data_IF_726459230193
#
_entry.id   IF_726459230193
#
_cell.length_a   1.000
_cell.length_b   1.000
_cell.length_c   1.000
_cell.angle_alpha   90.00
_cell.angle_beta   90.00
_cell.angle_gamma   90.00
#
_symmetry.space_group_name_H-M   'P 1'
#
loop_
_entity.id
_entity.type
_entity.pdbx_description
1 polymer ?
#
# COMPACT_ATOMS: atom_id res chain seq x y z
N UNK A 1 -13.82 51.60 -34.39
CA UNK A 1 -12.04 51.22 -33.95
C UNK A 1 -12.06 51.17 -32.91
N UNK A 2 -12.13 51.88 -31.37
CA UNK A 2 -11.73 51.76 -30.34
C UNK A 2 -11.81 50.35 -29.50
N UNK A 3 -12.92 49.51 -30.16
CA UNK A 3 -12.84 47.88 -29.67
C UNK A 3 -11.78 47.51 -29.89
N UNK A 4 -10.96 47.41 -31.01
CA UNK A 4 -10.27 46.88 -31.44
C UNK A 4 -9.00 46.91 -30.76
N UNK A 5 -8.79 48.36 -30.50
CA UNK A 5 -7.52 48.56 -29.38
C UNK A 5 -7.76 47.86 -28.40
N UNK A 6 -8.44 48.07 -27.38
CA UNK A 6 -9.10 47.37 -26.12
C UNK A 6 -8.89 45.99 -26.09
N UNK A 7 -9.17 45.51 -27.14
CA UNK A 7 -9.11 43.90 -26.88
C UNK A 7 -7.47 43.71 -27.24
N UNK A 8 -6.60 44.48 -28.07
CA UNK A 8 -5.16 43.76 -28.13
C UNK A 8 -4.39 44.58 -26.86
N UNK A 9 -5.09 45.48 -26.03
CA UNK A 9 -4.35 45.66 -24.79
C UNK A 9 -4.78 44.80 -24.46
N UNK A 10 -6.16 44.51 -23.70
CA UNK A 10 -6.37 43.28 -22.80
C UNK A 10 -5.47 41.79 -23.51
N UNK A 11 -5.74 41.34 -24.47
CA UNK A 11 -4.90 40.29 -24.41
C UNK A 11 -3.31 40.30 -24.67
N UNK A 12 -2.68 41.73 -24.73
CA UNK A 12 -1.37 41.46 -24.00
C UNK A 12 -1.23 41.58 -22.73
N UNK A 13 -2.14 42.21 -21.62
CA UNK A 13 -1.92 42.63 -20.49
C UNK A 13 -2.07 40.62 -20.02
N UNK A 14 -3.01 39.89 -20.85
CA UNK A 14 -3.03 38.65 -20.26
C UNK A 14 -2.38 37.78 -20.35
N UNK A 15 -1.22 37.74 -21.61
CA UNK A 15 -0.06 37.22 -21.83
C UNK A 15 0.97 37.32 -20.72
N UNK A 16 1.43 38.86 -20.75
CA UNK A 16 2.03 39.00 -19.84
C UNK A 16 1.50 38.54 -17.95
N UNK A 17 0.74 38.42 -17.93
CA UNK A 17 -0.14 38.02 -16.48
C UNK A 17 0.15 36.44 -16.50
N UNK A 18 -0.28 35.96 -17.53
CA UNK A 18 0.41 34.47 -17.89
C UNK A 18 2.15 34.18 -17.81
N UNK A 19 2.68 35.04 -18.22
CA UNK A 19 3.79 34.55 -17.84
C UNK A 19 4.33 34.80 -16.58
N UNK A 20 4.16 36.37 -16.07
CA UNK A 20 4.40 36.69 -14.81
C UNK A 20 3.66 35.09 -13.49
N UNK A 21 2.65 35.06 -14.05
CA UNK A 21 2.04 33.72 -12.78
C UNK A 21 2.66 32.63 -13.36
N UNK A 22 3.44 32.49 -14.40
CA UNK A 22 4.28 31.16 -14.42
C UNK A 22 5.94 31.12 -13.78
N UNK A 23 5.73 32.37 -13.73
CA UNK A 23 7.03 32.79 -13.20
C UNK A 23 7.85 32.73 -11.90
N UNK A 24 6.84 33.21 -11.18
CA UNK A 24 6.18 32.91 -9.65
C UNK A 24 5.99 31.42 -9.23
N UNK A 25 5.22 31.00 -10.00
CA UNK A 25 5.43 28.94 -9.65
C UNK A 25 6.45 29.07 -9.63
N UNK A 26 7.40 28.20 -10.99
CA UNK A 26 8.71 28.13 -11.35
C UNK A 26 9.54 28.27 -9.97
N UNK A 27 9.52 29.63 -9.73
CA UNK A 27 10.27 30.63 -8.67
C UNK A 27 9.78 30.00 -6.83
N UNK A 28 8.49 29.68 -6.92
CA UNK A 28 7.85 29.13 -4.80
C UNK A 28 8.63 27.57 -5.51
N UNK A 29 8.42 26.98 -6.33
CA UNK A 29 9.08 25.58 -6.81
C UNK A 29 10.59 25.31 -6.28
N UNK A 30 11.47 26.42 -7.11
CA UNK A 30 12.93 26.43 -6.92
C UNK A 30 13.48 26.77 -5.50
N UNK A 31 12.40 27.86 -4.56
CA UNK A 31 13.27 28.15 -3.37
C UNK A 31 12.37 27.70 -2.09
N UNK A 32 11.48 26.91 -2.46
CA UNK A 32 10.83 26.03 -1.26
C UNK A 32 10.20 24.31 -2.41
N UNK A 33 11.55 23.75 -2.48
CA UNK A 33 12.02 22.58 -3.01
C UNK A 33 10.85 21.40 -2.24
N UNK A 34 11.58 21.63 -0.95
CA UNK A 34 10.76 20.39 0.26
C UNK A 34 9.81 20.73 1.19
N UNK A 35 8.69 21.22 0.68
CA UNK A 35 7.53 21.11 1.48
C UNK A 35 7.00 19.51 1.98
N UNK A 36 7.96 18.71 1.65
CA UNK A 36 7.99 17.03 2.50
C UNK A 36 8.33 17.68 4.32
N UNK A 37 7.45 18.03 4.37
CA UNK A 37 7.51 18.25 6.10
C UNK A 37 7.34 16.35 6.03
N UNK A 38 7.73 15.57 6.34
CA UNK A 38 7.90 14.32 7.40
C UNK A 38 7.06 14.82 8.12
N UNK A 39 5.78 14.78 8.67
CA UNK A 39 4.97 14.73 9.44
C UNK A 39 5.18 12.93 10.15
N UNK A 40 6.73 12.74 10.86
CA UNK A 40 7.00 11.42 11.74
C UNK A 40 5.48 11.45 12.27
N UNK A 41 4.62 10.19 11.50
CA UNK A 41 3.66 9.64 12.42
C UNK A 41 4.26 8.83 13.15
N UNK A 42 5.38 8.89 13.64
CA UNK A 42 5.68 8.39 14.98
C UNK A 42 5.48 8.82 16.93
N UNK A 43 4.35 9.90 16.64
CA UNK A 43 3.74 9.93 18.17
C UNK A 43 2.26 9.58 17.99
N UNK A 44 1.69 8.74 16.91
CA UNK A 44 0.54 8.26 17.23
C UNK A 44 0.58 6.77 18.63
N UNK A 45 0.97 7.88 19.95
CA UNK A 45 0.78 7.08 21.33
C UNK A 45 -0.59 5.81 21.39
N UNK A 46 0.09 4.47 21.04
CA UNK A 46 -0.41 3.42 20.82
C UNK A 46 -2.11 3.66 21.40
N UNK A 47 -2.81 3.36 21.30
CA UNK A 47 -4.00 3.49 22.12
C UNK A 47 -3.98 2.42 23.27
N UNK A 48 -4.23 3.06 24.43
CA UNK A 48 -4.43 2.12 25.58
C UNK A 48 -5.56 0.85 25.22
N UNK A 49 -5.20 -0.16 25.04
CA UNK A 49 -6.18 -1.25 24.62
C UNK A 49 -6.55 -1.62 26.04
N UNK A 50 -7.70 -1.16 26.82
CA UNK A 50 -8.26 -2.03 28.02
C UNK A 50 -8.72 -3.35 27.72
N UNK A 51 -7.99 -4.30 28.04
CA UNK A 51 -9.03 -5.35 28.05
C UNK A 51 -9.80 -5.65 29.10
N UNK A 52 -11.07 -4.98 28.93
CA UNK A 52 -12.28 -5.79 30.25
C UNK A 52 -12.46 -7.20 29.99
N UNK A 53 -12.33 -7.87 31.07
CA UNK A 53 -12.83 -9.13 31.07
C UNK A 53 -14.49 -8.99 30.78
N UNK A 54 -14.42 -10.11 29.92
CA UNK A 54 -16.12 -10.06 29.57
C UNK A 54 -16.42 -10.93 29.91
N UNK A 55 -17.27 -11.47 31.50
CA UNK A 55 -17.79 -12.92 31.43
C UNK A 55 -18.18 -13.67 30.87
N UNK A 56 -17.88 -15.09 31.20
CA UNK A 56 -18.17 -16.38 30.38
C UNK A 56 -19.68 -16.54 30.25
N UNK A 57 -20.52 -16.19 29.21
CA UNK A 57 -21.46 -16.34 29.14
C UNK A 57 -22.41 -17.63 29.58
N UNK A 58 -22.80 -18.09 30.34
CA UNK A 58 -22.92 -19.69 30.26
C UNK A 58 -24.57 -19.40 29.29
N UNK A 59 -24.80 -20.18 28.26
CA UNK A 59 -25.35 -20.19 27.73
C UNK A 59 -26.46 -21.72 27.83
N UNK A 60 -27.63 -21.08 28.35
CA UNK A 60 -28.46 -22.67 28.81
C UNK A 60 -29.15 -23.07 28.15
N UNK A 61 -28.32 -24.31 27.85
CA UNK A 61 -29.08 -25.35 26.66
C UNK A 61 -30.77 -25.54 26.84
N UNK A 62 -31.21 -25.12 26.62
CA UNK A 62 -32.60 -24.85 26.68
C UNK A 62 -33.13 -25.74 25.47
N UNK A 63 -32.99 -26.90 25.60
CA UNK A 63 -33.32 -28.04 24.11
C UNK A 63 -34.46 -26.89 23.13
N UNK A 64 -34.04 -26.64 22.16
CA UNK A 64 -35.25 -25.35 21.42
C UNK A 64 -35.65 -26.53 20.74
N UNK A 65 -37.07 -27.37 21.04
CA UNK A 65 -37.98 -28.12 20.77
C UNK A 65 -38.85 -28.05 19.04
N UNK A 66 -37.97 -27.17 18.73
CA UNK A 66 -38.69 -27.22 16.96
C UNK A 66 -37.86 -25.70 16.81
N UNK A 67 -37.35 -25.53 15.08
CA UNK A 67 -36.84 -25.03 14.74
C UNK A 67 -38.19 -23.83 14.44
N UNK A 68 -37.71 -22.45 14.49
CA UNK A 68 -38.92 -21.62 13.73
C UNK A 68 -39.14 -21.52 12.50
N UNK A 69 -40.33 -21.87 12.40
CA UNK A 69 -40.82 -21.33 10.91
C UNK A 69 -40.43 -20.57 10.40
N UNK A 70 -39.75 -20.33 9.23
CA UNK A 70 -39.20 -19.87 7.85
C UNK A 70 -40.55 -18.85 7.66
N UNK A 71 -39.78 -17.27 7.78
CA UNK A 71 -40.96 -16.01 7.30
C UNK A 71 -41.50 -15.92 5.91
N UNK A 72 -42.71 -16.30 5.82
CA UNK A 72 -42.93 -15.80 4.23
C UNK A 72 -42.22 -14.77 3.33
N UNK A 73 -41.89 -14.84 2.74
CA UNK A 73 -41.52 -13.83 1.80
C UNK A 73 -42.46 -13.41 0.67
N UNK A 74 -43.19 -12.71 0.72
CA UNK A 74 -44.39 -12.03 -0.33
C UNK A 74 -43.38 -11.51 -1.61
N UNK A 75 -43.17 -12.71 -2.58
CA UNK A 75 -42.43 -11.69 -3.71
C UNK A 75 -43.55 -11.64 -4.53
N UNK A 76 -43.37 -9.99 -4.89
CA UNK A 76 -44.84 -9.68 -5.77
C UNK A 76 -44.36 -10.16 -7.15
N UNK A 77 -45.37 -10.47 -7.63
CA UNK A 77 -45.63 -11.18 -9.02
C UNK A 77 -45.49 -11.00 -9.87
N UNK A 78 -45.67 -9.38 -10.04
CA UNK A 78 -45.29 -8.36 -11.11
C UNK A 78 -43.69 -7.97 -11.04
N UNK A 79 -42.56 -8.13 -11.97
CA UNK A 79 -41.70 -7.80 -12.05
C UNK A 79 -41.89 -6.50 -13.16
N UNK A 80 -41.97 -5.79 -13.41
CA UNK A 80 -41.84 -4.90 -14.27
C UNK A 80 -40.44 -5.57 -15.00
N UNK A 81 -40.48 -6.01 -16.31
CA UNK A 81 -39.79 -6.54 -17.38
C UNK A 81 -38.54 -5.04 -17.37
N UNK A 82 -37.66 -5.23 -16.81
CA UNK A 82 -36.59 -4.36 -17.49
C UNK A 82 -36.43 -4.44 -18.52
N UNK A 83 -36.04 -3.25 -19.48
CA UNK A 83 -35.52 -2.71 -20.28
C UNK A 83 -33.92 -2.76 -20.37
N UNK A 84 -33.71 -4.00 -21.01
CA UNK A 84 -32.63 -4.64 -21.50
C UNK A 84 -32.22 -3.22 -22.32
N UNK A 85 -30.93 -2.61 -22.04
CA UNK A 85 -30.33 -1.57 -23.05
C UNK A 85 -29.05 -2.71 -24.11
N UNK A 86 -29.36 -2.74 -25.55
CA UNK A 86 -28.60 -2.89 -26.28
C UNK A 86 -27.26 -3.35 -25.95
N UNK A 87 -26.28 -4.55 -26.22
CA UNK A 87 -25.02 -4.45 -26.06
C UNK A 87 -24.26 -3.72 -26.87
N UNK A 88 -23.87 -2.33 -26.36
CA UNK A 88 -22.75 -1.64 -27.22
C UNK A 88 -21.48 -2.81 -27.47
N UNK A 89 -21.12 -2.98 -28.47
CA UNK A 89 -19.60 -3.81 -28.54
C UNK A 89 -18.36 -2.67 -28.60
N UNK A 90 -17.73 -2.86 -27.50
CA UNK A 90 -16.88 -2.25 -27.28
C UNK A 90 -15.60 -3.15 -28.28
N UNK A 91 -14.85 -2.34 -29.27
CA UNK A 91 -13.84 -3.06 -29.99
C UNK A 91 -12.47 -2.94 -28.91
N UNK A 92 -12.22 -3.97 -28.81
CA UNK A 92 -10.81 -3.99 -27.78
C UNK A 92 -9.88 -4.04 -28.75
N UNK A 93 -8.89 -2.95 -29.16
CA UNK A 93 -7.92 -3.34 -30.01
C UNK A 93 -6.81 -3.16 -28.89
N UNK A 94 -6.93 -4.80 -29.18
CA UNK A 94 -5.81 -5.79 -28.79
C UNK A 94 -4.92 -5.79 -29.69
N UNK A 95 -4.56 -4.94 -30.37
CA UNK A 95 -2.81 -4.67 -30.90
C UNK A 95 -2.18 -3.68 -30.29
N UNK A 96 -1.06 -3.71 -29.95
CA UNK A 96 0.17 -2.68 -30.06
C UNK A 96 0.64 -2.93 -28.37
N UNK A 97 1.18 -3.99 -27.89
CA UNK A 97 2.50 -4.65 -27.09
C UNK A 97 2.96 -6.07 -26.88
N UNK A 98 3.87 -6.30 -27.89
CA UNK A 98 4.78 -7.15 -27.86
C UNK A 98 6.43 -6.76 -28.07
N UNK A 99 6.97 -6.37 -27.01
CA UNK A 99 8.31 -6.70 -26.66
C UNK A 99 9.11 -5.51 -27.60
N UNK A 100 9.95 -5.18 -26.08
CA UNK A 100 11.47 -4.38 -26.52
C UNK A 100 11.50 -3.09 -27.48
N UNK A 101 11.58 -2.16 -26.03
CA UNK A 101 12.77 -0.84 -26.38
C UNK A 101 12.10 -0.02 -24.87
N UNK A 102 13.23 -0.06 -23.87
CA UNK A 102 14.09 1.10 -23.83
C UNK A 102 14.00 2.12 -24.23
N UNK A 103 13.27 3.01 -23.18
CA UNK A 103 13.74 4.88 -22.81
C UNK A 103 12.72 5.14 -21.93
N UNK A 104 13.18 5.48 -20.98
CA UNK A 104 13.28 6.60 -19.95
C UNK A 104 12.13 7.86 -20.49
N UNK A 105 11.01 7.39 -20.00
CA UNK A 105 9.81 8.83 -19.80
C UNK A 105 8.54 8.52 -19.39
N UNK A 106 8.94 7.93 -18.17
CA UNK A 106 7.54 8.88 -17.02
C UNK A 106 7.62 9.66 -16.63
N UNK A 107 6.90 10.91 -17.47
CA UNK A 107 6.29 11.96 -16.79
C UNK A 107 4.49 11.46 -16.24
N UNK A 108 4.79 11.01 -15.19
CA UNK A 108 3.59 10.06 -14.63
C UNK A 108 3.59 11.44 -12.71
N UNK A 109 3.29 12.43 -13.47
CA UNK A 109 2.65 12.98 -11.74
C UNK A 109 1.85 12.46 -11.04
N UNK A 110 2.45 11.74 -10.25
CA UNK A 110 1.74 11.00 -9.11
C UNK A 110 2.49 10.11 -8.13
N UNK A 111 3.31 10.94 -7.47
CA UNK A 111 4.06 10.48 -6.39
C UNK A 111 3.63 10.21 -5.58
N UNK A 112 2.35 8.58 -5.39
CA UNK A 112 2.15 7.58 -4.32
C UNK A 112 3.30 7.50 -3.91
N UNK A 113 3.78 7.60 -2.68
CA UNK A 113 5.06 7.27 -1.46
C UNK A 113 4.66 5.37 -1.70
N UNK A 114 4.89 4.61 -2.95
CA UNK A 114 5.03 3.17 -2.35
C UNK A 114 6.09 3.17 -2.01
N UNK A 115 5.82 2.71 -0.50
CA UNK A 115 6.25 2.54 0.84
C UNK A 115 6.95 0.93 0.22
N UNK A 116 7.94 0.86 -0.17
CA UNK A 116 8.49 0.28 -0.90
C UNK A 116 9.00 -0.64 0.45
N UNK A 117 7.90 -1.87 0.57
CA UNK A 117 8.44 -2.98 2.14
C UNK A 117 9.38 -3.91 1.17
N UNK A 118 10.39 -3.91 1.67
CA UNK A 118 11.61 -4.75 1.59
C UNK A 118 11.10 -6.49 0.95
N UNK A 119 10.99 -6.71 0.12
CA UNK A 119 11.18 -7.67 -0.83
C UNK A 119 11.95 -8.73 -0.94
N UNK A 120 11.84 -10.17 0.15
CA UNK A 120 12.84 -11.25 0.22
C UNK A 120 13.20 -11.62 -1.14
N UNK A 121 14.26 -11.44 -1.84
CA UNK A 121 14.87 -11.87 -3.74
C UNK A 121 15.49 -13.52 -3.01
N UNK A 122 16.10 -13.74 -2.00
CA UNK A 122 17.28 -14.56 -1.66
C UNK A 122 16.93 -15.37 -0.48
N UNK A 123 16.59 -16.65 0.08
CA UNK A 123 15.93 -16.78 1.13
C UNK A 123 16.89 -18.11 1.02
N UNK A 124 17.91 -17.98 2.37
CA UNK A 124 19.04 -19.01 2.87
C UNK A 124 17.97 -19.37 4.01
N UNK A 125 18.48 -20.63 4.12
CA UNK A 125 17.42 -21.60 5.11
C UNK A 125 19.23 -21.98 5.81
N UNK A 126 19.38 -22.20 7.27
CA UNK A 126 20.37 -22.37 8.00
C UNK A 126 20.12 -24.43 7.96
N UNK A 127 21.46 -24.92 8.16
CA UNK A 127 21.63 -26.42 7.96
C UNK A 127 20.96 -26.77 9.22
N UNK A 128 20.23 -28.11 8.50
CA UNK A 128 19.22 -28.95 9.45
C UNK A 128 20.17 -29.36 10.70
N UNK A 129 20.27 -29.50 11.69
CA UNK A 129 20.68 -30.38 12.91
C UNK A 129 19.77 -31.54 12.91
N UNK A 130 20.59 -32.86 13.54
CA UNK A 130 19.99 -33.78 14.09
C UNK A 130 19.19 -33.42 15.61
N UNK A 131 18.05 -33.88 15.46
CA UNK A 131 17.47 -33.47 16.57
C UNK A 131 16.06 -32.57 16.24
N UNK A 132 14.71 -32.95 16.98
CA UNK A 132 13.68 -32.00 17.10
C UNK A 132 13.80 -30.80 17.73
N UNK A 133 14.26 -29.78 17.12
CA UNK A 133 14.24 -28.57 18.10
C UNK A 133 12.65 -27.34 17.55
N UNK A 134 12.42 -27.38 17.97
CA UNK A 134 10.92 -26.52 17.59
C UNK A 134 10.98 -25.04 18.41
N UNK A 135 10.70 -24.22 17.46
CA UNK A 135 10.81 -22.49 18.25
C UNK A 135 10.83 -21.73 17.25
N UNK A 136 10.66 -20.41 17.36
CA UNK A 136 10.65 -19.39 16.79
C UNK A 136 11.99 -17.89 17.30
N UNK A 137 11.71 -17.72 16.15
CA UNK A 137 12.77 -15.97 16.06
C UNK A 137 11.35 -15.17 15.67
N UNK A 138 11.73 -13.82 16.39
CA UNK A 138 11.64 -12.38 15.69
C UNK A 138 12.42 -11.89 15.34
N UNK A 139 12.91 -11.24 14.30
CA UNK A 139 13.92 -10.82 14.31
C UNK A 139 13.55 -9.49 13.45
N UNK A 140 13.70 -8.08 14.09
CA UNK A 140 14.13 -6.87 12.96
C UNK A 140 15.08 -6.86 12.52
N UNK A 141 15.39 -6.58 10.82
CA UNK A 141 16.21 -6.59 9.84
C UNK A 141 16.28 -5.09 9.54
N UNK A 142 17.51 -4.48 9.83
CA UNK A 142 17.84 -3.49 8.97
C UNK A 142 18.80 -4.00 7.35
N UNK A 143 17.99 -3.24 6.14
CA UNK A 143 18.02 -3.51 4.88
C UNK A 143 18.73 -2.40 4.41
N UNK A 144 19.66 -2.41 3.34
CA UNK A 144 20.34 -1.20 2.69
C UNK A 144 20.18 -1.34 1.66
N UNK A 145 20.40 -0.22 0.62
CA UNK A 145 19.57 0.28 -0.48
C UNK A 145 20.06 -0.61 -1.75
N UNK A 146 21.49 -1.91 -1.18
CA UNK A 146 21.44 -2.98 -2.15
C UNK A 146 21.26 -4.29 -1.81
N UNK A 147 20.26 -4.54 -1.12
CA UNK A 147 19.61 -5.43 -0.29
C UNK A 147 20.57 -6.15 0.42
N UNK A 148 21.12 -6.36 1.56
CA UNK A 148 22.09 -6.84 2.15
C UNK A 148 21.47 -6.30 3.65
N UNK A 149 21.61 -7.59 4.46
CA UNK A 149 21.38 -6.87 6.15
C UNK A 149 22.92 -6.17 6.44
N UNK A 150 22.71 -5.25 7.21
CA UNK A 150 23.59 -4.54 7.51
C UNK A 150 23.56 -4.66 9.55
N UNK A 151 22.20 -4.35 9.90
CA UNK A 151 22.19 -4.70 11.27
C UNK A 151 20.29 -5.66 11.48
N UNK A 152 20.61 -5.79 12.74
CA UNK A 152 19.95 -6.97 13.20
C UNK A 152 19.83 -6.55 14.92
N UNK A 153 18.29 -7.10 15.25
CA UNK A 153 17.69 -6.84 16.66
C UNK A 153 16.77 -8.15 16.88
N UNK A 154 17.24 -8.68 17.98
CA UNK A 154 16.28 -10.27 18.60
C UNK A 154 15.55 -9.45 19.45
N UNK A 155 13.99 -9.36 18.62
CA UNK A 155 12.82 -9.53 19.52
C UNK A 155 12.46 -10.24 20.23
N UNK A 156 11.85 -11.56 19.70
CA UNK A 156 11.91 -13.09 20.40
C UNK A 156 12.88 -14.05 19.85
N UNK A 157 13.19 -14.91 21.20
CA UNK A 157 13.96 -16.28 20.87
C UNK A 157 13.30 -17.15 21.78
N UNK A 158 12.48 -18.19 21.21
CA UNK A 158 11.89 -19.15 22.08
C UNK A 158 12.94 -20.36 22.35
N UNK A 159 13.85 -20.69 20.90
CA UNK A 159 15.33 -21.53 21.20
C UNK A 159 15.91 -21.83 22.68
N UNK A 160 15.69 -22.75 22.84
CA UNK A 160 16.99 -23.13 24.03
C UNK A 160 18.33 -23.35 23.25
N UNK A 161 18.96 -22.79 22.29
CA UNK A 161 19.88 -23.11 21.56
C UNK A 161 20.75 -21.81 20.94
N UNK A 162 21.63 -21.06 21.22
CA UNK A 162 22.51 -20.35 21.27
C UNK A 162 23.28 -20.83 20.02
N UNK A 163 23.89 -21.51 19.56
CA UNK A 163 24.82 -22.01 18.23
C UNK A 163 23.54 -22.17 16.97
N UNK A 164 22.17 -22.64 17.18
CA UNK A 164 21.07 -21.99 16.77
C UNK A 164 20.49 -20.78 16.07
N UNK A 165 20.91 -20.05 17.18
CA UNK A 165 20.81 -19.00 17.09
C UNK A 165 21.49 -18.06 16.11
N UNK A 166 22.98 -18.41 16.16
CA UNK A 166 23.82 -17.59 15.50
C UNK A 166 23.73 -18.37 13.75
N UNK A 167 23.61 -19.75 13.17
CA UNK A 167 23.14 -20.08 12.42
C UNK A 167 22.35 -19.36 11.61
N UNK A 168 20.89 -18.98 12.18
CA UNK A 168 19.90 -18.66 11.85
C UNK A 168 19.93 -16.94 11.70
N UNK A 169 21.20 -16.99 12.27
CA UNK A 169 21.41 -15.20 12.04
C UNK A 169 22.48 -15.07 10.52
N UNK A 170 23.47 -16.01 10.91
CA UNK A 170 24.37 -16.45 9.30
C UNK A 170 23.73 -16.37 8.24
N UNK A 171 22.37 -17.18 8.07
CA UNK A 171 21.65 -17.01 6.77
C UNK A 171 20.49 -15.99 6.73
N UNK A 172 20.10 -15.51 7.62
CA UNK A 172 19.72 -14.05 7.48
C UNK A 172 20.51 -13.20 6.85
N UNK A 173 21.96 -12.88 7.12
CA UNK A 173 22.96 -12.14 6.18
C UNK A 173 23.05 -12.72 4.88
N UNK A 174 23.04 -13.79 4.80
CA UNK A 174 23.47 -14.25 3.37
C UNK A 174 21.87 -14.27 2.42
N UNK A 175 20.68 -13.80 2.88
CA UNK A 175 19.95 -13.70 1.88
C UNK A 175 19.70 -12.25 2.01
N UNK A 176 19.07 -11.90 0.66
CA UNK A 176 18.67 -10.72 -0.06
C UNK A 176 17.77 -10.25 -0.43
N UNK A 177 17.34 -8.90 -0.45
CA UNK A 177 16.50 -8.31 -0.38
C UNK A 177 15.84 -7.01 -1.38
N UNK A 178 14.70 -6.78 -1.79
CA UNK A 178 14.49 -5.49 -2.93
C UNK A 178 13.35 -5.02 -2.53
#
# INVERSE_FOLDING_TARGET
>A
MKYFKEHKHYSRNVKLGLIFSELILIATFYYFPNFNSSYSINDINEPIILFEDIPITVQTNNPITSKPEPPSIIIPEEMEELEVLENVAIKTENDLMDKNDLAENTNASGIGLISMMPRQVLEVLPEKRPGELEGEINLYLKIDESGEVVEHKILLNSLECDDCLKKILSAAYQSKWE
#
